data_IF_304247560179
#
_entry.id   IF_304247560179
#
_cell.length_a   1.000
_cell.length_b   1.000
_cell.length_c   1.000
_cell.angle_alpha   90.00
_cell.angle_beta   90.00
_cell.angle_gamma   90.00
#
_symmetry.space_group_name_H-M   'P 1'
#
loop_
_entity.id
_entity.type
_entity.pdbx_description
1 polymer ?
#
# COMPACT_ATOMS: atom_id res chain seq x y z
N UNK A 1 -8.11 3.42 -7.56
CA UNK A 1 -7.34 3.83 -6.67
C UNK A 1 -6.90 3.31 -5.88
N UNK A 2 -5.82 2.87 -5.12
CA UNK A 2 -5.24 2.95 -3.67
C UNK A 2 -4.37 3.61 -2.89
N UNK A 3 -5.09 4.44 -2.08
CA UNK A 3 -3.86 5.31 -1.56
C UNK A 3 -3.31 4.40 0.29
N UNK A 4 -2.00 4.05 0.25
CA UNK A 4 -1.28 3.76 1.20
C UNK A 4 -1.01 4.66 2.09
N UNK A 5 -1.20 4.26 3.32
CA UNK A 5 -0.02 4.89 4.79
C UNK A 5 0.21 4.40 5.40
N UNK A 6 1.38 4.21 5.96
CA UNK A 6 2.19 3.11 6.95
C UNK A 6 2.47 4.11 8.15
N UNK A 7 2.35 3.14 9.09
CA UNK A 7 3.57 3.19 10.26
C UNK A 7 4.79 2.04 10.13
N UNK A 8 5.63 2.63 11.24
CA UNK A 8 6.84 1.59 11.50
C UNK A 8 7.26 1.44 12.41
N UNK A 9 7.44 0.65 13.64
CA UNK A 9 8.48 0.36 14.72
C UNK A 9 9.54 1.13 13.91
N UNK A 10 9.99 2.00 14.97
CA UNK A 10 11.71 2.43 14.71
C UNK A 10 12.53 2.13 15.94
N UNK A 11 13.39 1.15 15.34
CA UNK A 11 14.93 1.06 16.31
C UNK A 11 16.04 1.43 15.78
N UNK A 12 16.96 1.67 16.72
CA UNK A 12 18.19 2.38 16.70
C UNK A 12 19.15 1.25 15.80
N UNK A 13 19.54 0.98 14.82
CA UNK A 13 19.89 0.51 14.57
C UNK A 13 21.76 0.30 14.55
N UNK A 14 22.15 1.03 15.43
CA UNK A 14 23.82 1.63 16.16
C UNK A 14 23.96 2.91 15.31
N UNK A 15 24.41 3.98 15.57
CA UNK A 15 24.99 5.11 15.39
C UNK A 15 23.91 5.77 14.95
N UNK A 16 23.63 6.33 13.38
CA UNK A 16 23.01 7.62 12.78
C UNK A 16 21.65 6.53 11.75
N UNK A 17 21.80 5.08 11.98
CA UNK A 17 20.82 4.01 10.96
C UNK A 17 19.86 4.40 12.10
N UNK A 18 18.43 4.36 11.77
CA UNK A 18 17.07 3.52 11.96
C UNK A 18 16.92 2.75 11.19
N UNK A 19 16.54 1.47 11.98
CA UNK A 19 15.82 0.30 11.61
C UNK A 19 14.23 0.98 11.46
N UNK A 20 13.33 0.53 10.09
CA UNK A 20 12.15 0.45 10.17
C UNK A 20 11.50 -0.93 9.90
N UNK A 21 10.47 -1.24 10.72
CA UNK A 21 9.38 -2.52 10.80
C UNK A 21 8.30 -1.91 10.76
N UNK A 22 7.77 -2.63 9.48
CA UNK A 22 6.26 -2.66 9.31
C UNK A 22 5.36 -2.50 10.78
N UNK A 23 4.41 -2.06 11.30
CA UNK A 23 3.89 -1.83 12.23
C UNK A 23 2.29 -2.05 12.08
N UNK A 24 1.66 -1.13 11.04
CA UNK A 24 0.42 -0.74 10.76
C UNK A 24 0.26 -0.13 9.50
N UNK A 25 -1.26 -0.38 8.41
CA UNK A 25 -1.02 0.46 7.70
C UNK A 25 -2.61 0.47 7.65
N UNK A 26 -3.24 2.01 7.18
CA UNK A 26 -4.32 2.29 6.39
C UNK A 26 -4.19 2.60 5.06
N UNK A 27 -5.53 1.84 4.14
CA UNK A 27 -5.74 1.36 3.02
C UNK A 27 -7.07 2.33 2.58
N UNK A 28 -6.86 3.35 1.77
CA UNK A 28 -8.30 4.12 0.56
C UNK A 28 -8.70 3.24 -0.26
N UNK A 29 -9.29 2.30 -0.93
CA UNK A 29 -10.09 1.85 -1.78
C UNK A 29 -10.89 3.22 -2.29
N UNK A 30 -10.11 3.68 -3.23
CA UNK A 30 -10.86 5.06 -4.24
C UNK A 30 -10.99 4.85 -5.55
N UNK A 31 -12.59 4.39 -5.38
CA UNK A 31 -13.10 4.01 -6.71
C UNK A 31 -13.83 5.40 -7.62
N UNK A 32 -13.23 5.74 -7.93
CA UNK A 32 -13.34 6.82 -9.47
C UNK A 32 -14.84 6.35 -10.47
N UNK A 33 -15.69 7.15 -10.13
CA UNK A 33 -16.95 6.85 -10.90
C UNK A 33 -16.98 7.92 -12.30
N UNK A 34 -16.86 7.84 -13.45
CA UNK A 34 -17.40 8.97 -14.54
C UNK A 34 -18.56 8.75 -14.76
N UNK A 35 -19.83 8.17 -13.75
CA UNK A 35 -20.94 8.87 -14.10
C UNK A 35 -21.54 10.01 -13.11
N UNK A 36 -22.50 10.94 -13.20
CA UNK A 36 -22.69 11.41 -12.14
C UNK A 36 -23.09 11.42 -10.66
N UNK A 37 -22.80 9.93 -10.28
CA UNK A 37 -22.72 9.33 -9.08
C UNK A 37 -21.43 10.14 -8.24
N UNK A 38 -21.66 10.36 -7.10
CA UNK A 38 -20.50 10.31 -6.28
C UNK A 38 -19.06 8.93 -6.24
N UNK A 39 -17.98 9.70 -6.07
CA UNK A 39 -17.03 8.73 -6.15
C UNK A 39 -17.02 7.68 -4.45
N UNK A 40 -16.92 6.36 -4.52
CA UNK A 40 -16.56 5.75 -3.16
C UNK A 40 -15.42 5.72 -3.11
N UNK A 41 -15.29 5.87 -1.64
CA UNK A 41 -14.12 5.38 -0.54
C UNK A 41 -14.35 4.23 0.39
N UNK A 42 -13.09 3.47 0.69
CA UNK A 42 -13.82 2.29 1.57
C UNK A 42 -12.41 2.34 2.13
N UNK A 43 -12.10 2.78 3.48
CA UNK A 43 -10.95 2.77 4.36
C UNK A 43 -10.58 1.42 5.55
N UNK A 44 -9.70 0.61 5.00
CA UNK A 44 -9.58 -0.19 6.18
C UNK A 44 -7.84 -0.35 6.39
N UNK A 45 -8.20 -0.78 7.39
CA UNK A 45 -6.59 -0.83 8.56
C UNK A 45 -6.52 -1.94 8.70
N UNK A 46 -5.07 -2.39 8.78
CA UNK A 46 -4.04 -3.62 8.74
C UNK A 46 -3.25 -3.13 9.78
N UNK A 47 -2.88 -4.52 10.51
CA UNK A 47 -1.59 -4.66 11.49
C UNK A 47 -0.80 -5.91 10.81
N UNK A 48 -1.51 -6.14 9.86
CA UNK A 48 -0.51 -7.59 9.12
C UNK A 48 -0.05 -7.10 7.90
N UNK A 49 0.77 -7.15 7.63
CA UNK A 49 2.05 -6.95 6.14
C UNK A 49 0.80 -7.47 4.99
N UNK A 50 0.78 -9.08 5.50
CA UNK A 50 0.48 -9.91 4.46
C UNK A 50 -1.01 -10.14 3.68
N UNK A 51 -2.02 -9.60 4.90
CA UNK A 51 -3.39 -9.29 5.05
C UNK A 51 -3.51 -8.11 3.82
N UNK A 52 -2.61 -6.91 4.53
CA UNK A 52 -2.47 -5.40 3.40
C UNK A 52 -2.50 -5.83 1.62
N UNK A 53 -1.04 -6.26 1.97
CA UNK A 53 -0.93 -7.15 0.59
C UNK A 53 -2.14 -7.64 -0.18
N UNK A 54 -2.64 -9.01 0.61
CA UNK A 54 -3.99 -9.71 -0.35
C UNK A 54 -5.27 -8.75 0.04
N UNK A 55 -5.15 -7.66 0.76
CA UNK A 55 -6.42 -6.97 0.41
C UNK A 55 -6.37 -6.07 -1.11
N UNK A 56 -4.94 -5.78 -1.40
CA UNK A 56 -4.46 -4.59 -2.49
C UNK A 56 -4.44 -5.62 -3.67
N UNK A 57 -4.16 -7.12 -3.83
CA UNK A 57 -4.16 -7.65 -4.95
C UNK A 57 -5.70 -8.24 -5.53
N UNK A 58 -6.55 -8.00 -4.50
CA UNK A 58 -8.28 -8.18 -4.48
C UNK A 58 -8.88 -6.98 -5.07
N UNK A 59 -8.10 -5.96 -4.88
CA UNK A 59 -8.99 -5.20 -5.91
C UNK A 59 -9.00 -4.61 -7.10
N UNK A 60 -7.73 -4.83 -8.20
CA UNK A 60 -8.06 -4.64 -9.67
C UNK A 60 -8.75 -5.65 -9.78
N UNK A 61 -9.96 -5.53 -11.12
CA UNK A 61 -10.75 -6.28 -11.57
C UNK A 61 -10.22 -6.66 -12.79
N UNK A 62 -10.22 -8.41 -13.48
CA UNK A 62 -9.30 -8.80 -14.22
C UNK A 62 -8.34 -7.75 -14.69
N UNK A 63 -7.40 -8.18 -14.04
CA UNK A 63 -6.18 -7.93 -14.47
C UNK A 63 -5.76 -6.22 -15.29
N UNK A 64 -6.97 -5.42 -15.06
CA UNK A 64 -6.41 -3.88 -15.03
C UNK A 64 -5.76 -3.22 -14.34
N UNK A 65 -4.70 -2.30 -14.48
CA UNK A 65 -3.73 -1.55 -13.89
C UNK A 65 -4.29 -0.98 -12.41
N UNK A 66 -4.04 -1.09 -11.77
CA UNK A 66 -4.05 -0.38 -10.11
C UNK A 66 -3.03 0.66 -9.70
N UNK A 67 -3.51 1.90 -10.29
CA UNK A 67 -3.04 2.92 -9.11
C UNK A 67 -2.81 2.76 -7.30
N UNK A 68 -1.62 2.79 -7.10
CA UNK A 68 -0.93 2.88 -6.02
C UNK A 68 -0.37 3.66 -5.56
N UNK A 69 -0.31 4.92 -4.47
CA UNK A 69 -0.16 5.97 -4.26
C UNK A 69 0.09 5.82 -2.29
N UNK A 70 1.03 7.31 -1.87
CA UNK A 70 0.95 7.15 -0.52
C UNK A 70 1.30 8.81 -0.67
N UNK A 71 1.41 9.46 0.61
CA UNK A 71 1.88 11.01 0.55
C UNK A 71 3.05 11.01 0.66
N UNK A 72 4.28 10.14 1.53
CA UNK A 72 5.30 9.80 1.34
C UNK A 72 5.83 8.73 0.68
N UNK A 73 5.92 8.34 -0.55
CA UNK A 73 6.24 7.08 -1.54
C UNK A 73 7.33 6.61 -1.08
N UNK A 74 8.53 7.69 -1.06
CA UNK A 74 9.77 6.42 -0.63
C UNK A 74 9.73 5.96 0.70
N UNK A 75 9.06 6.58 1.52
CA UNK A 75 9.02 5.82 2.98
C UNK A 75 7.65 4.91 3.14
N UNK A 76 6.73 4.91 2.51
CA UNK A 76 6.07 4.07 2.69
C UNK A 76 6.04 2.57 1.52
N UNK A 77 6.54 3.32 0.78
CA UNK A 77 6.73 1.84 -0.54
C UNK A 77 8.13 1.29 0.33
N UNK A 78 9.14 2.14 0.30
CA UNK A 78 10.23 1.76 0.84
C UNK A 78 10.45 0.25 2.16
N UNK A 79 9.63 0.66 2.87
CA UNK A 79 9.40 0.13 4.40
C UNK A 79 7.89 -0.97 4.28
N UNK A 80 7.52 -0.96 3.20
CA UNK A 80 6.82 -2.37 2.76
C UNK A 80 7.14 -2.91 1.48
N UNK A 81 8.81 -2.41 0.92
CA UNK A 81 9.27 -2.97 0.21
C UNK A 81 8.92 -3.73 -1.16
N UNK A 82 7.84 -2.71 -1.55
CA UNK A 82 6.93 -2.92 -2.23
C UNK A 82 7.12 -3.51 -3.70
N UNK A 83 8.52 -2.97 -4.47
CA UNK A 83 8.90 -3.76 -5.50
C UNK A 83 8.96 -5.36 -5.61
N UNK A 84 9.36 -5.71 -4.22
CA UNK A 84 9.71 -7.41 -4.26
C UNK A 84 8.93 -7.85 -4.28
N UNK A 85 7.71 -7.27 -3.11
CA UNK A 85 6.66 -7.19 -2.52
C UNK A 85 5.43 -7.39 -3.93
N UNK A 86 5.47 -6.14 -4.62
CA UNK A 86 4.31 -7.00 -6.44
C UNK A 86 5.48 -8.06 -7.38
N UNK A 87 6.54 -7.75 -7.29
CA UNK A 87 7.20 -8.91 -8.10
C UNK A 87 6.94 -10.38 -7.60
N UNK A 88 7.24 -10.83 -6.39
CA UNK A 88 7.08 -11.64 -6.14
C UNK A 88 4.96 -12.64 -6.02
N UNK A 89 4.57 -11.48 -6.03
CA UNK A 89 3.14 -11.52 -6.76
C UNK A 89 2.63 -11.35 -7.98
N UNK A 90 3.30 -11.58 -9.11
CA UNK A 90 3.46 -11.51 -10.14
C UNK A 90 2.93 -10.14 -10.87
N UNK A 91 3.08 -9.00 -10.09
CA UNK A 91 2.73 -7.57 -11.02
C UNK A 91 4.37 -7.20 -11.74
N UNK A 92 3.71 -6.37 -12.75
CA UNK A 92 4.67 -5.85 -13.58
C UNK A 92 4.37 -4.29 -13.28
N UNK A 93 5.39 -3.65 -12.84
CA UNK A 93 5.54 -1.99 -12.73
C UNK A 93 5.25 -1.35 -14.38
N UNK A 94 4.39 -0.65 -14.12
CA UNK A 94 3.79 0.39 -15.70
C UNK A 94 4.61 1.50 -15.47
#
# INVERSE_FOLDING_TARGET
MLFVDIESFVEQAGGARKLHTFRMAWVCYWRIRTDAKKDTKHWTFYEDVDKLWDYIDSKPLNRQPCILTSHNVAYDFGNLGIFDALASRGWELK
#
